data_IF_145806337748
#
_entry.id   IF_145806337748
#
_cell.length_a   1.000
_cell.length_b   1.000
_cell.length_c   1.000
_cell.angle_alpha   90.00
_cell.angle_beta   90.00
_cell.angle_gamma   90.00
#
_symmetry.space_group_name_H-M   'P 1'
#
loop_
_entity.id
_entity.type
_entity.pdbx_description
1 polymer ?
#
# COMPACT_ATOMS: atom_id res chain seq x y z
N UNK A 1 12.07 14.18 3.93
CA UNK A 1 11.90 13.58 5.02
C UNK A 1 13.32 13.23 5.81
N UNK A 2 13.46 13.32 6.81
CA UNK A 2 14.36 13.18 7.42
C UNK A 2 13.84 11.36 7.68
N UNK A 3 14.88 10.69 8.63
CA UNK A 3 15.07 9.55 8.80
C UNK A 3 13.61 9.15 9.82
N UNK A 4 14.14 10.01 10.82
CA UNK A 4 13.17 9.76 12.03
C UNK A 4 11.38 9.92 11.93
N UNK A 5 11.48 11.05 10.97
CA UNK A 5 9.56 11.05 10.35
C UNK A 5 9.09 9.70 9.04
N UNK A 6 10.07 9.00 8.91
CA UNK A 6 9.62 8.09 7.93
C UNK A 6 9.69 6.75 9.08
N UNK A 7 10.61 6.52 10.30
CA UNK A 7 10.51 5.69 10.78
C UNK A 7 9.28 5.89 11.64
N UNK A 8 8.70 7.00 11.99
CA UNK A 8 7.54 6.98 12.59
C UNK A 8 5.88 6.99 12.09
N UNK A 9 6.77 7.01 10.81
CA UNK A 9 5.36 6.21 10.09
C UNK A 9 5.07 4.84 10.01
N UNK A 10 6.56 4.11 9.91
CA UNK A 10 6.46 2.90 9.89
C UNK A 10 6.07 2.51 10.96
N UNK A 11 6.25 3.06 12.51
CA UNK A 11 5.78 2.61 13.93
C UNK A 11 4.19 2.75 13.47
N UNK A 12 3.55 4.20 12.98
CA UNK A 12 1.94 4.24 12.65
C UNK A 12 1.48 3.05 12.06
N UNK A 13 2.18 2.98 11.51
CA UNK A 13 1.47 1.75 10.17
C UNK A 13 1.59 0.32 10.64
N UNK A 14 2.85 0.10 11.68
CA UNK A 14 2.81 -1.00 12.16
C UNK A 14 1.63 -1.15 13.51
N UNK A 15 1.27 -0.39 14.03
CA UNK A 15 0.31 -0.01 14.96
C UNK A 15 -1.02 -0.55 14.49
N UNK A 16 -1.31 -0.12 13.16
CA UNK A 16 -2.33 -0.32 12.58
C UNK A 16 -2.38 -1.81 12.11
N UNK A 17 -1.41 -2.86 12.13
CA UNK A 17 -1.67 -3.59 11.26
C UNK A 17 -1.13 -5.32 12.33
N UNK A 18 -0.56 -4.65 13.29
CA UNK A 18 0.03 -6.02 14.50
C UNK A 18 -1.02 -6.63 15.17
N UNK A 19 -2.15 -6.55 15.15
CA UNK A 19 -3.38 -7.12 15.69
C UNK A 19 -4.45 -7.58 14.75
N UNK A 20 -4.66 -6.75 13.20
CA UNK A 20 -5.47 -7.32 12.71
C UNK A 20 -4.60 -7.55 10.97
N UNK A 21 -5.77 -8.39 10.54
CA UNK A 21 -5.40 -7.60 9.07
C UNK A 21 -5.67 -6.40 7.94
N UNK A 22 -4.78 -5.89 7.45
CA UNK A 22 -4.88 -4.57 7.41
C UNK A 22 -5.58 -4.55 5.86
N UNK A 23 -6.44 -3.27 6.44
CA UNK A 23 -8.07 -2.87 6.12
C UNK A 23 -9.38 -3.79 6.24
N UNK A 24 -9.01 -5.23 7.00
CA UNK A 24 -10.06 -6.13 6.77
C UNK A 24 -11.42 -5.52 7.69
N UNK A 25 -10.63 -4.60 8.50
CA UNK A 25 -11.75 -3.83 9.97
C UNK A 25 -12.71 -2.84 9.31
N UNK A 26 -11.76 -1.78 8.70
CA UNK A 26 -12.28 -0.63 7.80
C UNK A 26 -13.01 -0.82 6.85
N UNK A 27 -12.67 -1.43 6.08
CA UNK A 27 -13.27 -2.31 4.96
C UNK A 27 -14.74 -2.78 5.20
N UNK A 28 -14.61 -3.72 6.20
CA UNK A 28 -16.00 -4.04 7.00
C UNK A 28 -17.08 -3.27 7.47
N UNK A 29 -16.44 -2.36 7.82
CA UNK A 29 -17.27 -1.10 8.62
C UNK A 29 -17.99 -0.45 7.39
N UNK A 30 -16.82 0.22 6.57
CA UNK A 30 -17.66 1.12 5.37
C UNK A 30 -18.36 -0.02 4.26
N UNK A 31 -18.26 -1.28 4.24
CA UNK A 31 -19.55 -1.94 3.44
C UNK A 31 -20.48 -2.15 4.38
N UNK A 32 -21.02 -2.18 5.41
CA UNK A 32 -22.24 -2.17 6.51
C UNK A 32 -22.17 -0.59 7.01
N UNK A 33 -21.68 0.56 6.11
CA UNK A 33 -22.37 1.59 6.33
C UNK A 33 -23.51 2.24 5.49
N UNK A 34 -24.56 2.86 5.94
CA UNK A 34 -25.51 3.54 5.12
C UNK A 34 -25.42 5.35 4.87
N UNK A 35 -25.36 5.47 3.33
CA UNK A 35 -24.47 7.14 2.82
C UNK A 35 -26.21 7.50 2.16
N UNK A 36 -26.70 8.45 2.96
CA UNK A 36 -27.11 9.03 2.16
C UNK A 36 -27.03 9.68 1.29
N UNK A 37 -27.96 9.72 -0.01
CA UNK A 37 -27.74 10.33 -1.45
C UNK A 37 -26.84 9.15 -2.23
N UNK A 38 -26.44 8.31 -1.38
CA UNK A 38 -26.14 7.35 -2.11
C UNK A 38 -26.75 5.96 -3.12
N UNK A 39 -27.05 5.72 -4.35
CA UNK A 39 -27.94 4.86 -5.57
C UNK A 39 -27.45 3.44 -4.96
N UNK A 40 -28.29 2.97 -4.99
CA UNK A 40 -28.12 1.27 -4.53
C UNK A 40 -27.36 0.40 -5.70
N UNK A 41 -27.15 0.91 -6.68
CA UNK A 41 -26.13 0.52 -7.81
C UNK A 41 -24.09 1.11 -7.77
N UNK A 42 -24.30 2.61 -6.82
CA UNK A 42 -23.31 3.20 -6.37
C UNK A 42 -22.98 1.83 -4.97
N UNK A 43 -23.84 2.13 -4.17
CA UNK A 43 -23.89 0.84 -3.37
C UNK A 43 -22.81 -0.81 -3.39
N UNK A 44 -23.50 -0.83 -4.36
CA UNK A 44 -22.67 -2.40 -4.90
C UNK A 44 -21.12 -2.09 -5.75
N UNK A 45 -21.21 -0.88 -6.16
CA UNK A 45 -19.83 -0.80 -6.86
C UNK A 45 -19.10 -0.35 -5.27
N UNK A 46 -19.10 0.11 -4.41
CA UNK A 46 -18.53 0.45 -3.22
C UNK A 46 -18.18 -0.87 -2.45
N UNK A 47 -19.21 -1.80 -2.73
CA UNK A 47 -18.78 -2.88 -2.38
C UNK A 47 -17.97 -4.27 -2.82
N UNK A 48 -17.82 -3.53 -4.17
CA UNK A 48 -16.65 -4.48 -4.69
C UNK A 48 -15.06 -3.24 -5.00
N UNK A 49 -15.38 -2.14 -4.36
CA UNK A 49 -13.84 -1.55 -4.30
C UNK A 49 -13.57 -1.63 -3.14
N UNK A 50 -14.43 -2.18 -2.28
CA UNK A 50 -13.78 -2.89 -0.86
C UNK A 50 -13.25 -3.79 -0.63
N UNK A 51 -13.71 -4.78 -1.31
CA UNK A 51 -13.69 -6.12 -1.85
C UNK A 51 -12.43 -5.98 -2.38
N UNK A 52 -11.77 -5.48 -3.41
CA UNK A 52 -11.00 -5.11 -4.51
C UNK A 52 -9.90 -4.64 -3.80
N UNK A 53 -9.88 -3.99 -2.96
CA UNK A 53 -8.66 -3.49 -1.74
C UNK A 53 -7.98 -4.73 -1.08
N UNK A 54 -9.25 -5.16 -0.19
CA UNK A 54 -8.87 -6.30 0.32
C UNK A 54 -8.02 -7.92 -0.37
N UNK A 55 -8.41 -8.22 -1.66
CA UNK A 55 -7.78 -9.00 -2.57
C UNK A 55 -6.62 -8.70 -2.97
N UNK A 56 -6.57 -7.32 -3.58
CA UNK A 56 -5.26 -6.69 -4.32
C UNK A 56 -4.09 -6.52 -3.16
N UNK A 57 -4.79 -6.23 -2.25
CA UNK A 57 -3.43 -6.17 -0.88
C UNK A 57 -3.10 -7.43 -0.40
N UNK A 58 -4.10 -8.76 -0.58
CA UNK A 58 -3.28 -9.67 -0.27
C UNK A 58 -2.65 -10.32 -1.37
N UNK A 59 -3.06 -10.11 -2.74
CA UNK A 59 -1.34 -10.75 -3.58
C UNK A 59 -0.21 -9.72 -3.29
N UNK A 60 -0.20 -8.48 -2.96
CA UNK A 60 0.89 -7.61 -2.29
C UNK A 60 1.46 -8.58 -1.54
N UNK A 61 1.20 -8.93 -0.69
CA UNK A 61 1.21 -9.89 0.52
C UNK A 61 2.10 -10.94 0.45
N UNK A 62 1.18 -11.85 -1.30
CA UNK A 62 1.70 -12.96 -1.62
C UNK A 62 3.25 -12.75 -2.25
N UNK A 63 2.97 -11.66 -3.10
CA UNK A 63 4.38 -11.29 -3.87
C UNK A 63 5.62 -10.96 -2.64
N UNK A 64 5.44 -10.53 -1.72
CA UNK A 64 6.36 -10.00 -0.70
C UNK A 64 6.73 -11.27 -0.14
N UNK A 65 6.14 -12.41 -0.04
CA UNK A 65 5.93 -13.58 0.57
C UNK A 65 7.34 -14.35 -0.72
N UNK A 66 6.68 -14.36 -1.86
CA UNK A 66 7.60 -15.08 -2.57
C UNK A 66 8.93 -14.41 -3.08
N UNK A 67 9.03 -12.94 -3.20
CA UNK A 67 10.06 -11.95 -2.89
C UNK A 67 11.16 -12.62 -1.84
N UNK A 68 10.50 -12.86 -0.82
CA UNK A 68 11.31 -12.95 0.74
C UNK A 68 11.83 -14.34 0.71
N UNK A 69 10.79 -16.07 0.32
CA UNK A 69 11.39 -17.07 -0.51
C UNK A 69 12.76 -17.15 -1.46
N UNK A 70 12.46 -16.52 -2.57
CA UNK A 70 13.15 -16.56 -3.56
C UNK A 70 14.62 -16.15 -3.25
N UNK A 71 14.78 -14.89 -2.09
CA UNK A 71 16.42 -13.97 -1.76
C UNK A 71 16.38 -14.85 -1.20
N UNK A 72 15.70 -15.29 -0.14
CA UNK A 72 16.42 -16.30 1.23
C UNK A 72 17.00 -17.62 0.26
N UNK A 73 16.55 -18.19 -0.54
CA UNK A 73 16.67 -19.15 -1.09
C UNK A 73 17.86 -18.90 -1.60
N UNK A 74 17.68 -17.59 -2.61
CA UNK A 74 19.36 -17.24 -3.41
C UNK A 74 20.15 -17.10 -2.63
N UNK A 75 20.10 -16.45 -1.24
CA UNK A 75 21.14 -16.13 0.13
C UNK A 75 22.38 -17.32 -0.05
N UNK A 76 20.93 -18.31 0.26
CA UNK A 76 21.46 -19.77 0.61
C UNK A 76 22.25 -20.79 -0.43
N UNK A 77 22.19 -19.96 -1.63
CA UNK A 77 22.75 -20.85 -2.98
C UNK A 77 21.88 -21.96 -2.82
N UNK A 78 20.66 -22.15 -2.61
CA UNK A 78 19.86 -23.43 -3.00
C UNK A 78 18.52 -22.55 -3.76
N UNK A 79 18.81 -21.70 -4.63
CA UNK A 79 17.47 -21.18 -5.37
C UNK A 79 17.35 -22.34 -6.45
N UNK A 80 16.29 -22.98 -7.00
CA UNK A 80 15.91 -23.70 -8.44
C UNK A 80 14.81 -22.78 -8.99
N UNK A 81 15.81 -21.96 -9.87
CA UNK A 81 15.28 -21.70 -11.36
C UNK A 81 13.41 -22.42 -11.49
N UNK A 82 12.71 -21.41 -11.89
CA UNK A 82 11.47 -21.94 -12.69
C UNK A 82 11.36 -22.02 -14.02
N UNK A 83 12.63 -21.62 -14.72
CA UNK A 83 12.70 -21.36 -16.23
C UNK A 83 14.74 -21.42 -16.38
N UNK A 84 15.04 -21.80 -17.21
CA UNK A 84 16.29 -21.68 -17.86
C UNK A 84 16.64 -20.51 -18.49
N UNK A 85 17.91 -19.54 -18.42
CA UNK A 85 18.22 -18.60 -19.06
C UNK A 85 19.81 -19.36 -19.21
N UNK A 86 20.18 -18.51 -20.30
CA UNK A 86 21.93 -18.39 -20.55
C UNK A 86 22.47 -16.93 -20.42
N UNK A 87 21.89 -16.49 -20.14
CA UNK A 87 22.12 -15.00 -20.15
C UNK A 87 22.13 -14.04 -18.85
N UNK A 88 21.92 -14.56 -17.53
CA UNK A 88 21.04 -13.92 -16.85
C UNK A 88 21.16 -14.69 -15.69
N UNK A 89 21.56 -14.34 -13.55
CA UNK A 89 21.52 -15.09 -13.23
C UNK A 89 19.63 -15.02 -12.61
N UNK A 90 19.01 -16.10 -12.65
CA UNK A 90 17.72 -16.04 -12.72
C UNK A 90 16.48 -15.61 -11.49
N UNK A 91 17.55 -15.91 -10.68
CA UNK A 91 16.81 -15.39 -9.27
C UNK A 91 16.75 -13.71 -9.29
N UNK A 92 18.10 -13.40 -9.93
CA UNK A 92 17.64 -11.79 -9.53
C UNK A 92 16.00 -11.49 -10.65
N UNK A 93 16.20 -11.77 -11.73
CA UNK A 93 15.38 -11.29 -13.05
C UNK A 93 13.70 -12.23 -12.18
N UNK A 94 13.78 -12.87 -11.53
CA UNK A 94 12.25 -13.25 -10.66
C UNK A 94 12.25 -12.57 -10.21
N UNK A 95 13.06 -12.22 -9.08
CA UNK A 95 12.85 -10.71 -7.74
C UNK A 95 12.58 -9.55 -9.05
N UNK A 96 13.29 -9.34 -9.95
CA UNK A 96 12.64 -7.75 -10.62
C UNK A 96 11.18 -7.86 -11.53
N UNK A 97 11.07 -8.86 -11.50
CA UNK A 97 9.40 -9.41 -12.29
C UNK A 97 8.43 -9.29 -10.97
N UNK A 98 9.05 -9.73 -9.82
CA UNK A 98 7.73 -9.67 -8.44
C UNK A 98 7.94 -7.59 -8.16
N UNK A 99 9.08 -7.61 -7.66
CA UNK A 99 9.24 -5.97 -7.32
C UNK A 99 8.32 -5.09 -8.38
N UNK A 100 8.53 -5.15 -9.93
CA UNK A 100 7.58 -4.59 -10.82
C UNK A 100 6.25 -4.41 -10.68
N UNK A 101 5.71 -5.92 -10.17
CA UNK A 101 4.43 -6.10 -10.04
C UNK A 101 3.87 -5.46 -8.60
N UNK A 102 4.56 -5.31 -7.59
CA UNK A 102 4.34 -4.50 -6.48
C UNK A 102 4.13 -3.56 -7.09
N UNK A 103 4.94 -2.27 -7.81
CA UNK A 103 4.71 -0.97 -8.21
C UNK A 103 2.97 -1.08 -8.55
N UNK A 104 2.62 -2.28 -9.73
CA UNK A 104 1.53 -2.18 -10.44
C UNK A 104 0.29 -2.36 -9.56
N UNK A 105 0.49 -2.87 -8.36
CA UNK A 105 -0.63 -3.10 -7.31
C UNK A 105 -0.87 -2.21 -6.35
N UNK A 106 0.60 -1.61 -5.91
CA UNK A 106 0.28 -0.64 -5.10
C UNK A 106 -0.47 0.63 -5.72
N UNK A 107 -0.52 1.02 -7.20
CA UNK A 107 -1.05 2.25 -7.55
C UNK A 107 -2.61 1.65 -7.67
N UNK A 108 -3.01 0.30 -8.17
CA UNK A 108 -4.19 0.14 -8.05
C UNK A 108 -4.92 -0.02 -6.55
N UNK A 109 -4.62 0.27 -5.82
CA UNK A 109 -4.88 0.28 -4.38
C UNK A 109 -5.71 1.99 -4.07
N UNK A 110 -4.37 2.64 -5.07
CA UNK A 110 -4.83 4.07 -4.71
C UNK A 110 -5.87 4.22 -5.70
N UNK A 111 -5.67 3.68 -6.81
CA UNK A 111 -7.09 3.70 -7.57
C UNK A 111 -8.44 3.74 -7.14
N UNK A 112 -8.17 2.41 -6.50
CA UNK A 112 -9.63 2.04 -5.82
C UNK A 112 -10.10 3.04 -4.77
N UNK A 113 -8.98 3.71 -3.78
CA UNK A 113 -9.40 4.62 -2.96
C UNK A 113 -10.29 5.62 -3.34
N UNK A 114 -9.51 6.69 -4.47
CA UNK A 114 -10.07 7.56 -4.99
C UNK A 114 -11.63 7.50 -5.68
N UNK A 115 -11.73 5.97 -6.32
CA UNK A 115 -12.89 5.40 -7.06
C UNK A 115 -14.19 5.50 -5.67
N UNK A 116 -13.92 5.28 -4.13
CA UNK A 116 -14.30 4.66 -3.20
C UNK A 116 -15.10 6.52 -3.01
N UNK A 117 -13.88 7.40 -2.54
CA UNK A 117 -14.29 8.45 -2.28
C UNK A 117 -15.25 9.63 -3.25
N UNK A 118 -14.59 8.97 -4.75
CA UNK A 118 -16.18 9.48 -5.59
C UNK A 118 -17.26 8.86 -5.65
N UNK A 119 -17.61 8.04 -4.65
CA UNK A 119 -19.21 7.73 -4.37
C UNK A 119 -19.39 8.46 -3.09
N UNK A 120 -18.32 8.29 -2.42
CA UNK A 120 -18.94 8.77 -0.87
C UNK A 120 -18.81 9.83 -0.42
N UNK A 121 -18.23 10.80 -1.15
CA UNK A 121 -17.92 12.01 -0.54
C UNK A 121 -18.85 13.54 -1.43
N UNK A 122 -19.26 12.74 -2.54
CA UNK A 122 -19.64 13.90 -3.30
C UNK A 122 -21.30 14.07 -2.96
N UNK A 123 -22.26 13.64 -2.13
CA UNK A 123 -23.68 13.27 -1.94
C UNK A 123 -23.74 14.36 -0.32
N UNK A 124 -22.32 14.57 0.12
CA UNK A 124 -22.33 15.36 1.24
C UNK A 124 -21.75 16.47 1.07
N UNK A 125 -21.42 17.42 -0.08
CA UNK A 125 -21.74 18.68 -0.56
C UNK A 125 -22.44 19.57 -0.27
N UNK A 126 -21.99 21.12 0.26
CA UNK A 126 -23.21 21.66 -0.10
C UNK A 126 -23.07 22.24 -1.54
N UNK A 127 -24.25 23.41 -1.54
CA UNK A 127 -24.39 23.59 -3.02
C UNK A 127 -22.99 24.40 -3.77
N UNK A 128 -22.19 25.09 -3.11
CA UNK A 128 -20.79 25.82 -3.58
C UNK A 128 -19.66 24.56 -3.80
N UNK A 129 -19.77 23.90 -3.37
CA UNK A 129 -18.89 22.28 -3.39
C UNK A 129 -19.52 21.71 -4.47
N UNK A 130 -20.58 21.57 -4.55
CA UNK A 130 -21.27 20.51 -5.90
C UNK A 130 -21.00 20.77 -6.96
N UNK A 131 -21.28 22.57 -7.28
CA UNK A 131 -20.95 23.05 -8.22
C UNK A 131 -19.52 23.08 -8.57
N UNK A 132 -18.54 23.18 -8.21
CA UNK A 132 -17.14 23.29 -8.21
C UNK A 132 -16.65 21.97 -8.80
N UNK A 133 -17.00 20.74 -8.18
CA UNK A 133 -17.04 19.74 -8.45
C UNK A 133 -17.21 19.08 -9.77
N UNK A 134 -18.31 19.05 -10.01
CA UNK A 134 -19.05 19.05 -11.39
C UNK A 134 -18.62 19.81 -13.06
N UNK A 135 -17.56 20.71 -12.39
CA UNK A 135 -17.06 21.78 -13.50
C UNK A 135 -15.13 21.10 -13.27
N UNK A 136 -14.87 20.24 -12.84
CA UNK A 136 -13.57 19.56 -12.49
C UNK A 136 -13.70 18.58 -13.74
N UNK A 137 -13.10 18.53 -15.11
CA UNK A 137 -13.24 17.50 -16.14
C UNK A 137 -12.23 16.47 -15.67
N UNK A 138 -10.71 16.39 -15.45
CA UNK A 138 -9.96 15.69 -15.38
C UNK A 138 -10.07 15.02 -14.09
N UNK A 139 -9.93 13.34 -13.84
CA UNK A 139 -9.72 13.11 -12.83
C UNK A 139 -9.16 12.97 -11.84
N UNK A 140 -7.79 13.49 -11.82
CA UNK A 140 -6.88 14.25 -11.00
C UNK A 140 -6.85 15.76 -10.05
N UNK A 141 -8.06 16.32 -10.77
CA UNK A 141 -8.06 17.66 -10.04
C UNK A 141 -9.36 17.27 -9.26
N UNK A 142 -10.19 16.12 -9.51
CA UNK A 142 -11.52 15.42 -8.77
C UNK A 142 -10.53 14.97 -7.54
N UNK A 143 -9.75 14.38 -8.01
CA UNK A 143 -9.13 13.64 -6.59
C UNK A 143 -8.33 14.30 -5.20
N UNK A 144 -7.57 15.83 -6.04
CA UNK A 144 -7.49 16.90 -5.11
C UNK A 144 -8.92 17.50 -4.33
N UNK A 145 -9.24 17.35 -5.29
CA UNK A 145 -10.53 17.94 -4.46
C UNK A 145 -11.42 17.39 -3.52
N UNK A 146 -11.28 15.93 -3.66
CA UNK A 146 -11.78 14.96 -2.64
C UNK A 146 -10.48 15.00 -1.40
N UNK A 147 -9.70 15.26 -1.31
CA UNK A 147 -8.86 15.26 -0.79
C UNK A 147 -8.27 16.38 0.10
N UNK A 148 -8.44 17.76 -0.32
CA UNK A 148 -8.99 18.90 0.06
C UNK A 148 -10.37 18.81 0.89
N UNK A 149 -11.10 18.36 0.82
CA UNK A 149 -12.35 18.21 1.11
C UNK A 149 -12.02 17.00 2.40
N UNK A 150 -11.34 16.18 2.29
CA UNK A 150 -10.98 15.30 3.44
C UNK A 150 -10.85 15.94 4.46
N UNK A 151 -8.97 16.83 4.32
CA UNK A 151 -8.22 17.09 4.75
C UNK A 151 -8.85 18.87 6.08
N UNK A 152 -9.87 19.22 4.94
CA UNK A 152 -11.17 20.43 5.71
C UNK A 152 -11.77 19.90 6.93
N UNK A 153 -11.77 18.54 6.57
CA UNK A 153 -13.12 17.66 7.65
C UNK A 153 -12.60 16.62 8.70
N UNK A 154 -11.05 16.53 8.62
CA UNK A 154 -10.32 15.64 10.06
C UNK A 154 -10.05 16.60 11.09
N UNK A 155 -10.65 16.40 12.07
CA UNK A 155 -10.09 17.06 13.38
C UNK A 155 -8.56 17.02 13.71
N UNK A 156 -8.15 16.00 13.14
CA UNK A 156 -6.66 15.86 13.87
C UNK A 156 -5.49 16.69 12.72
N UNK A 157 -4.64 17.41 13.12
CA UNK A 157 -3.43 18.01 13.00
C UNK A 157 -2.23 17.29 12.15
N UNK A 158 -2.37 15.91 13.07
CA UNK A 158 -1.21 15.53 13.40
C UNK A 158 -0.95 14.13 11.96
N UNK A 159 -1.71 14.47 10.85
CA UNK A 159 -1.43 13.26 9.56
C UNK A 159 -1.65 14.28 8.38
N UNK A 160 -0.69 14.86 7.86
CA UNK A 160 -1.33 15.15 6.30
C UNK A 160 -2.03 13.93 5.39
N UNK A 161 -2.79 14.32 4.22
CA UNK A 161 -2.88 13.37 3.58
C UNK A 161 -1.98 13.89 2.43
N UNK A 162 -0.67 13.19 2.46
CA UNK A 162 0.08 13.61 2.05
C UNK A 162 0.43 12.85 0.18
N UNK A 163 0.05 13.55 -0.67
CA UNK A 163 -0.07 13.27 -2.05
C UNK A 163 0.88 13.08 -2.70
N UNK A 164 2.19 13.70 -2.05
CA UNK A 164 3.61 13.74 -2.46
C UNK A 164 4.04 12.16 -2.42
N UNK A 165 4.07 11.67 -1.42
CA UNK A 165 4.27 10.37 -0.65
C UNK A 165 4.36 9.06 -2.05
N UNK A 166 3.17 9.70 -3.03
CA UNK A 166 3.10 8.59 -4.12
C UNK A 166 3.49 8.75 -5.49
N UNK A 167 3.93 10.57 -5.17
CA UNK A 167 4.62 10.49 -6.79
C UNK A 167 5.69 10.14 -7.46
N UNK A 168 6.97 8.94 -6.80
CA UNK A 168 8.03 8.61 -7.32
C UNK A 168 7.13 7.04 -7.79
N UNK A 169 5.90 6.65 -6.89
CA UNK A 169 5.37 5.53 -7.42
C UNK A 169 4.76 5.55 -8.32
N UNK A 170 3.68 6.70 -8.72
CA UNK A 170 3.16 7.00 -9.91
C UNK A 170 4.37 7.07 -11.09
N UNK A 171 5.38 8.25 -11.09
CA UNK A 171 6.17 7.69 -11.96
C UNK A 171 6.99 7.08 -12.15
N UNK A 172 7.49 5.90 -11.67
CA UNK A 172 7.78 4.62 -11.62
C UNK A 172 7.27 3.59 -12.39
N UNK A 173 6.27 3.41 -12.04
CA UNK A 173 4.81 2.93 -12.73
C UNK A 173 5.10 2.88 -13.80
N UNK A 174 4.65 4.05 -14.14
CA UNK A 174 4.30 4.88 -15.36
C UNK A 174 5.18 4.18 -17.00
N UNK A 175 6.58 5.07 -16.12
CA UNK A 175 7.72 4.25 -17.18
C UNK A 175 8.21 2.50 -17.06
N UNK A 176 7.58 1.90 -15.92
CA UNK A 176 7.87 0.50 -16.19
C UNK A 176 6.82 -0.19 -16.92
N UNK A 177 5.66 0.46 -16.58
CA UNK A 177 4.39 -0.46 -17.45
C UNK A 177 4.16 0.46 -19.20
N UNK A 178 4.65 1.11 -19.07
CA UNK A 178 4.21 2.17 -20.63
C UNK A 178 5.40 2.69 -20.89
N UNK A 179 6.68 2.75 -20.87
CA UNK A 179 8.07 3.14 -21.51
C UNK A 179 9.40 2.26 -21.49
N UNK A 180 8.50 1.14 -21.25
CA UNK A 180 9.62 0.12 -21.17
C UNK A 180 10.65 -0.24 -20.16
N UNK A 181 10.24 0.63 -18.97
CA UNK A 181 11.69 0.65 -17.85
C UNK A 181 11.22 -0.79 -17.51
N UNK A 182 12.63 -1.17 -16.64
CA UNK A 182 12.48 -2.44 -16.12
C UNK A 182 13.32 -2.51 -14.67
N UNK A 183 12.82 -3.23 -13.49
CA UNK A 183 13.68 -3.57 -12.48
C UNK A 183 15.04 -4.48 -12.68
N UNK A 184 15.76 -3.59 -12.25
CA UNK A 184 16.68 -4.50 -11.93
C UNK A 184 17.35 -5.03 -10.82
N UNK A 185 17.50 -6.22 -10.25
CA UNK A 185 17.43 -6.25 -9.30
C UNK A 185 19.56 -7.10 -9.17
N UNK A 186 19.99 -6.45 -7.79
CA UNK A 186 21.74 -6.38 -8.10
C UNK A 186 21.74 -8.09 -7.37
N UNK A 187 22.57 -8.59 -7.65
CA UNK A 187 23.22 -10.40 -7.22
C UNK A 187 24.04 -10.07 -6.00
N UNK A 188 23.63 -8.89 -4.59
CA UNK A 188 23.59 -8.97 -3.76
C UNK A 188 23.53 -9.77 -2.32
N UNK A 189 24.63 -10.50 -2.13
CA UNK A 189 23.57 -11.99 -0.74
C UNK A 189 23.62 -11.14 0.23
N UNK A 190 24.01 -9.67 0.85
CA UNK A 190 23.81 -9.00 2.26
C UNK A 190 22.46 -8.22 1.73
N UNK A 191 21.88 -7.58 1.27
CA UNK A 191 20.94 -6.99 0.68
C UNK A 191 20.02 -6.82 -0.25
N UNK A 192 19.00 -6.98 -0.28
CA UNK A 192 18.18 -6.85 -1.70
C UNK A 192 18.08 -5.59 -2.06
N UNK A 193 19.05 -5.27 -2.94
CA UNK A 193 19.34 -4.14 -3.56
C UNK A 193 18.71 -4.26 -5.39
N UNK A 194 17.96 -2.96 -5.89
CA UNK A 194 16.98 -2.89 -6.73
C UNK A 194 17.73 -1.16 -7.41
N UNK A 195 17.05 -1.47 -8.84
CA UNK A 195 16.84 0.21 -9.19
C UNK A 195 15.80 0.01 -10.53
N UNK A 196 15.16 0.89 -10.80
CA UNK A 196 14.07 0.59 -11.74
C UNK A 196 14.94 1.62 -12.97
N UNK A 197 15.08 0.60 -13.78
CA UNK A 197 15.94 1.13 -15.47
C UNK A 197 14.90 1.74 -15.95
N UNK A 198 15.30 3.12 -16.68
CA UNK A 198 14.65 3.99 -17.55
C UNK A 198 15.58 3.89 -19.19
N UNK A 199 14.27 3.61 -19.95
CA UNK A 199 15.23 3.81 -21.30
C UNK A 199 15.44 5.52 -21.23
N UNK A 200 14.52 6.27 -21.24
CA UNK A 200 15.05 7.46 -21.52
C UNK A 200 15.17 8.12 -20.28
N UNK A 201 16.32 8.63 -19.41
CA UNK A 201 16.38 9.23 -18.52
C UNK A 201 16.46 10.86 -18.54
N UNK A 202 15.90 11.71 -19.63
CA UNK A 202 15.61 12.87 -19.80
C UNK A 202 14.59 13.01 -19.68
N UNK A 203 13.26 12.15 -19.33
CA UNK A 203 11.98 12.25 -19.07
C UNK A 203 11.40 12.30 -17.37
N UNK A 204 12.42 11.94 -16.83
CA UNK A 204 12.14 11.38 -15.55
C UNK A 204 11.79 13.28 -14.82
N UNK A 205 10.29 13.14 -14.34
CA UNK A 205 10.23 14.56 -13.02
C UNK A 205 11.78 14.13 -12.06
N UNK A 206 12.42 15.42 -12.20
CA UNK A 206 12.89 15.78 -10.86
C UNK A 206 12.58 15.43 -9.23
N UNK A 207 12.34 14.29 -9.34
CA UNK A 207 11.62 13.96 -7.74
C UNK A 207 13.29 13.31 -7.15
N UNK A 208 13.71 14.45 -6.00
CA UNK A 208 14.88 14.07 -4.96
C UNK A 208 14.07 12.62 -4.43
N UNK A 209 15.09 11.26 -4.53
CA UNK A 209 14.70 10.23 -4.22
C UNK A 209 15.15 10.44 -2.77
N UNK A 210 14.46 10.03 -1.41
CA UNK A 210 14.47 9.97 0.17
C UNK A 210 15.82 8.86 -0.06
N UNK A 211 16.54 9.52 0.55
CA UNK A 211 18.06 8.92 1.14
C UNK A 211 17.57 7.78 2.23
N UNK A 212 16.53 7.42 2.75
CA UNK A 212 16.31 6.82 3.56
C UNK A 212 16.76 5.17 3.24
N UNK A 213 16.35 5.04 1.84
CA UNK A 213 16.34 3.71 0.95
C UNK A 213 17.43 3.75 -0.03
N UNK A 214 18.26 4.50 0.15
CA UNK A 214 19.25 4.91 -1.20
C UNK A 214 20.31 4.63 -0.59
N UNK A 215 21.59 3.73 -1.65
CA UNK A 215 22.77 3.52 -0.49
C UNK A 215 23.48 4.73 -1.46
N UNK A 216 24.66 4.61 -1.35
CA UNK A 216 26.03 5.78 -2.21
C UNK A 216 25.49 5.30 -3.08
N UNK A 217 25.50 4.64 -3.89
CA UNK A 217 25.52 4.13 -5.63
C UNK A 217 24.02 4.32 -5.69
N UNK A 218 23.11 4.38 -5.38
CA UNK A 218 21.52 5.34 -5.41
C UNK A 218 21.02 3.85 -5.69
N UNK A 219 21.66 2.82 -5.33
CA UNK A 219 20.58 1.70 -5.28
C UNK A 219 19.74 1.80 -4.26
N UNK A 220 18.42 1.21 -4.87
CA UNK A 220 17.46 1.20 -3.51
C UNK A 220 17.47 -0.55 -2.98
N UNK A 221 17.37 0.22 -1.52
CA UNK A 221 17.07 -1.36 -0.52
C UNK A 221 15.63 -1.55 -0.39
N UNK A 222 15.20 -2.53 -0.82
CA UNK A 222 13.69 -3.62 -1.06
C UNK A 222 13.56 -3.27 0.25
N UNK A 223 13.77 -3.83 1.08
CA UNK A 223 12.90 -3.85 2.81
C UNK A 223 13.11 -2.34 2.82
N UNK A 224 14.11 -1.26 3.01
CA UNK A 224 13.45 0.29 3.23
C UNK A 224 12.02 0.89 2.47
N UNK A 225 12.87 0.26 1.23
CA UNK A 225 12.07 1.11 0.09
C UNK A 225 10.50 0.71 0.33
N UNK A 226 10.31 -0.58 0.14
CA UNK A 226 8.55 -0.98 0.16
C UNK A 226 8.24 -1.64 1.69
N UNK A 227 8.66 -1.34 2.77
CA UNK A 227 8.43 -1.03 3.97
C UNK A 227 8.37 0.15 3.98
N UNK A 228 8.77 1.37 3.89
CA UNK A 228 8.28 2.71 3.52
C UNK A 228 6.56 2.67 3.10
N UNK A 229 7.04 2.54 1.50
CA UNK A 229 5.65 2.61 0.97
C UNK A 229 4.84 2.57 1.16
N UNK A 230 4.55 1.09 1.58
CA UNK A 230 3.25 0.28 2.17
C UNK A 230 2.65 0.81 3.37
N UNK A 231 3.83 1.16 4.13
CA UNK A 231 3.25 1.94 5.16
C UNK A 231 2.76 3.68 5.29
N UNK A 232 3.37 3.98 4.14
CA UNK A 232 2.44 4.91 3.69
C UNK A 232 1.21 4.71 3.09
N UNK A 233 0.92 3.84 2.55
CA UNK A 233 -0.26 3.29 1.92
C UNK A 233 -1.39 3.04 3.01
N UNK A 234 -0.85 2.36 3.75
CA UNK A 234 -1.34 1.80 5.20
C UNK A 234 -2.32 2.92 5.80
N UNK A 235 -1.62 3.94 6.15
CA UNK A 235 -1.68 5.50 6.77
C UNK A 235 -3.06 6.12 6.10
N UNK A 236 -2.44 6.11 4.47
CA UNK A 236 -2.97 6.96 3.69
C UNK A 236 -4.84 6.47 3.54
N UNK A 237 -5.01 5.30 3.61
CA UNK A 237 -6.21 4.45 3.08
C UNK A 237 -6.73 4.42 4.33
N UNK A 238 -6.18 4.02 5.53
CA UNK A 238 -6.58 3.83 6.89
C UNK A 238 -7.36 5.20 7.21
N UNK A 239 -6.98 6.35 6.87
CA UNK A 239 -7.31 7.82 7.26
C UNK A 239 -8.11 8.19 6.40
N UNK A 240 -8.52 8.07 5.18
CA UNK A 240 -9.30 8.15 4.58
C UNK A 240 -10.85 7.37 4.95
N UNK A 241 -10.44 5.40 5.12
CA UNK A 241 -11.64 4.70 5.43
C UNK A 241 -12.13 5.50 6.85
N UNK A 242 -11.15 5.75 7.61
CA UNK A 242 -11.81 6.37 9.04
C UNK A 242 -12.75 7.55 8.43
N UNK A 243 -12.21 8.48 8.51
CA UNK A 243 -13.30 9.82 7.73
C UNK A 243 -14.26 9.29 6.97
N UNK A 244 -14.22 7.96 6.05
CA UNK A 244 -16.00 7.98 5.62
C UNK A 244 -16.38 6.96 6.35
N UNK A 245 -16.03 6.52 7.30
CA UNK A 245 -16.71 5.82 8.76
C UNK A 245 -17.33 6.50 9.55
N UNK A 246 -16.69 7.82 9.72
CA UNK A 246 -17.37 9.00 10.87
C UNK A 246 -18.52 9.54 10.14
N UNK A 247 -18.53 9.63 8.79
CA UNK A 247 -19.85 10.44 7.62
C UNK A 247 -20.99 9.57 7.20
N UNK A 248 -20.57 8.50 7.33
CA UNK A 248 -21.28 7.21 7.05
C UNK A 248 -21.74 7.21 8.18
N UNK A 249 -23.56 6.59 8.03
CA UNK A 249 -24.47 5.81 9.21
C UNK A 249 -24.59 4.89 9.06
N UNK A 250 -23.85 4.10 10.31
CA UNK A 250 -23.63 2.36 10.70
C UNK A 250 -24.63 2.60 11.95
N UNK A 251 -26.06 1.29 11.42
CA UNK A 251 -26.59 0.88 12.95
C UNK A 251 -25.77 0.00 14.14
N UNK A 252 -26.09 0.76 14.92
CA UNK A 252 -25.08 0.17 16.22
C UNK A 252 -25.27 -1.33 16.71
N UNK A 253 -26.40 -2.09 16.51
CA UNK A 253 -26.19 -3.09 16.48
C UNK A 253 -25.50 -4.49 15.10
N UNK A 254 -25.25 -3.56 14.16
CA UNK A 254 -24.43 -3.99 12.78
C UNK A 254 -22.92 -3.72 13.45
N UNK A 255 -22.57 -2.71 13.89
CA UNK A 255 -20.98 -2.53 14.35
C UNK A 255 -20.93 -3.66 15.46
N UNK A 256 -21.42 -3.78 16.17
CA UNK A 256 -21.59 -4.53 17.59
C UNK A 256 -21.26 -6.04 16.99
N UNK A 257 -21.83 -6.43 16.25
CA UNK A 257 -21.71 -7.66 15.60
C UNK A 257 -20.13 -7.94 14.48
N UNK A 258 -19.78 -6.62 13.94
CA UNK A 258 -18.73 -6.47 13.25
C UNK A 258 -17.66 -6.68 14.87
N UNK A 259 -17.29 -6.15 15.81
CA UNK A 259 -16.45 -5.95 16.46
C UNK A 259 -16.39 -7.34 17.17
N UNK A 260 -17.29 -7.76 17.40
CA UNK A 260 -17.46 -9.16 18.04
C UNK A 260 -16.74 -10.23 17.14
N UNK A 261 -16.99 -10.51 15.56
CA UNK A 261 -16.51 -10.63 14.45
C UNK A 261 -14.91 -10.54 14.52
N UNK A 262 -14.33 -9.58 14.83
CA UNK A 262 -12.70 -9.21 14.70
C UNK A 262 -12.24 -8.94 16.29
N UNK A 263 -12.92 -9.97 17.37
CA UNK A 263 -12.19 -9.58 18.53
C UNK A 263 -11.09 -10.67 18.71
N UNK A 264 -11.10 -11.55 17.67
CA UNK A 264 -9.93 -12.52 17.86
C UNK A 264 -8.91 -12.11 17.02
N UNK A 265 -8.81 -11.32 16.53
CA UNK A 265 -7.40 -11.19 15.60
C UNK A 265 -7.41 -11.21 14.35
N UNK A 266 -5.99 -11.67 14.17
CA UNK A 266 -5.34 -12.39 13.09
C UNK A 266 -5.43 -14.25 13.68
N UNK A 267 -5.70 -14.63 12.25
CA UNK A 267 -5.71 -16.03 12.34
C UNK A 267 -4.15 -16.64 13.03
N UNK A 268 -4.60 -17.82 13.70
CA UNK A 268 -3.07 -18.29 13.97
C UNK A 268 -3.18 -20.19 13.52
N UNK A 269 -2.69 -20.37 12.87
CA UNK A 269 -2.73 -22.24 12.33
C UNK A 269 -1.37 -22.75 13.32
N UNK A 270 -1.91 -23.69 14.11
CA UNK A 270 -0.76 -24.53 14.63
C UNK A 270 -0.56 -25.86 14.12
N UNK A 271 0.34 -26.35 13.69
CA UNK A 271 0.28 -27.89 12.33
C UNK A 271 0.77 -28.97 13.83
N UNK A 272 0.25 -30.40 13.31
CA UNK A 272 0.76 -31.44 14.22
C UNK A 272 1.78 -31.41 15.19
N UNK A 273 2.71 -30.87 14.66
CA UNK A 273 3.94 -30.86 15.01
C UNK A 273 4.21 -29.81 16.48
N UNK A 274 3.01 -29.41 16.31
CA UNK A 274 2.78 -28.11 17.27
C UNK A 274 3.98 -26.73 16.84
N UNK A 275 3.83 -26.76 15.49
CA UNK A 275 4.97 -25.31 14.57
C UNK A 275 3.54 -24.54 14.32
N UNK A 276 3.61 -22.97 14.78
CA UNK A 276 3.13 -22.19 14.30
C UNK A 276 3.20 -21.95 12.94
N UNK A 277 1.94 -21.98 11.98
CA UNK A 277 2.76 -21.91 9.98
C UNK A 277 2.44 -20.16 9.98
N UNK A 278 3.31 -19.60 9.25
CA UNK A 278 3.35 -18.03 9.22
C UNK A 278 1.94 -18.12 7.82
N UNK A 279 1.51 -17.00 8.56
CA UNK A 279 0.38 -16.40 7.99
C UNK A 279 0.84 -15.47 6.71
N UNK A 280 0.20 -15.10 5.68
CA UNK A 280 0.83 -14.25 4.06
C UNK A 280 0.89 -12.67 4.58
N UNK A 281 0.48 -12.24 5.84
CA UNK A 281 0.34 -10.96 6.58
C UNK A 281 1.94 -11.01 7.77
N UNK A 282 3.02 -11.74 8.01
CA UNK A 282 3.60 -12.00 8.58
C UNK A 282 5.06 -11.40 7.84
N UNK A 283 5.12 -11.53 6.91
CA UNK A 283 6.50 -10.87 5.94
C UNK A 283 6.22 -9.60 5.82
N UNK A 284 4.83 -9.25 6.14
CA UNK A 284 4.97 -7.61 6.31
C UNK A 284 5.29 -7.26 7.54
N UNK A 285 4.58 -8.07 8.89
CA UNK A 285 4.72 -7.59 10.27
C UNK A 285 6.44 -7.73 10.46
N UNK A 286 7.38 -8.78 9.87
CA UNK A 286 8.50 -8.82 10.11
C UNK A 286 9.42 -7.77 9.65
N UNK A 287 8.72 -7.43 8.12
CA UNK A 287 9.35 -6.48 7.66
C UNK A 287 9.59 -4.93 8.34
N UNK A 288 8.30 -4.34 9.10
CA UNK A 288 7.87 -3.47 9.82
C UNK A 288 8.70 -3.67 10.52
N UNK A 289 8.99 -4.56 12.05
CA UNK A 289 9.28 -4.59 12.97
C UNK A 289 10.82 -4.50 12.32
N UNK A 290 11.58 -5.67 11.48
CA UNK A 290 12.92 -5.03 11.81
C UNK A 290 13.25 -3.84 10.88
N UNK A 291 12.56 -2.92 10.41
CA UNK A 291 12.67 -1.82 10.55
C UNK A 291 12.76 -0.65 11.42
N UNK A 292 11.80 -0.79 12.09
CA UNK A 292 11.41 -0.22 13.78
C UNK A 292 12.65 -0.35 14.73
N UNK A 293 12.96 -2.06 14.26
CA UNK A 293 14.26 -1.91 15.90
C UNK A 293 15.66 -1.66 14.60
N UNK A 294 15.86 -1.24 13.75
CA UNK A 294 17.42 -0.50 12.80
C UNK A 294 17.83 1.09 14.15
N UNK A 295 16.63 1.60 14.18
CA UNK A 295 16.59 2.88 14.95
C UNK A 295 17.36 2.60 16.13
N UNK A 296 17.31 1.59 16.90
CA UNK A 296 17.94 1.31 17.60
C UNK A 296 19.52 0.99 17.68
N UNK A 297 20.07 0.65 16.48
CA UNK A 297 21.40 0.76 16.21
C UNK A 297 22.14 1.97 15.39
N UNK A 298 21.15 2.73 15.19
CA UNK A 298 22.05 3.96 14.90
C UNK A 298 22.04 5.11 15.92
#
# INVERSE_FOLDING_TARGET
>A
MNTMDNIELIKQAYSLIKNEYTFHKSTMYLQNSIWDGVSGDDHLKLDYKLKAIRQDFAKILVIMNSINTTYLKYQQDEFDASYFSMMSEQATEELGCFIEYLFAKYRVLLEYIQQIMEICIPPQFNDTQKNEYIKLKKAHTKYKFLLKYVAENIEDSSGVLNMEWFQNIRIDRDFIIHDGATCLVFGDKENLLFKVMTTDALDKEDVEPDMFYLNANGLIYYVRYWGLQISKLIIFAEMIMQFLIKIGNMPVGKKEQIDWSLSKGRNRFIDSDGTELNDKQDVLDEMLKNLISMEILS
#
